data_IF_152865405588
#
_entry.id   IF_152865405588
#
_cell.length_a   1.000
_cell.length_b   1.000
_cell.length_c   1.000
_cell.angle_alpha   90.00
_cell.angle_beta   90.00
_cell.angle_gamma   90.00
#
_symmetry.space_group_name_H-M   'P 1'
#
loop_
_entity.id
_entity.type
_entity.pdbx_description
1 polymer ?
#
# COMPACT_ATOMS: atom_id res chain seq x y z
N UNK A 1 -0.80 -12.78 1.20
CA UNK A 1 0.44 -13.45 2.15
C UNK A 1 0.88 -15.00 1.81
N UNK A 2 -0.97 -15.53 2.21
CA UNK A 2 -0.74 -17.08 2.56
C UNK A 2 0.28 -18.23 1.32
N UNK A 3 0.02 -17.71 -0.14
CA UNK A 3 -0.18 -18.66 -0.95
C UNK A 3 1.60 -18.63 -1.27
N UNK A 4 2.53 -17.74 -0.83
CA UNK A 4 3.67 -17.44 -1.49
C UNK A 4 4.59 -18.53 -0.97
N UNK A 5 4.13 -18.28 1.00
CA UNK A 5 5.34 -19.08 1.88
C UNK A 5 4.39 -20.43 1.97
N UNK A 6 3.46 -21.13 1.68
CA UNK A 6 3.11 -22.68 1.40
C UNK A 6 3.72 -23.75 0.86
N UNK A 7 4.41 -23.13 -0.44
CA UNK A 7 5.03 -24.16 -1.30
C UNK A 7 6.68 -23.89 -0.99
N UNK A 8 7.23 -23.56 -0.42
CA UNK A 8 8.80 -23.31 -0.17
C UNK A 8 9.39 -23.69 1.66
N UNK A 9 10.27 -24.26 1.62
CA UNK A 9 11.27 -23.73 3.20
C UNK A 9 11.53 -22.91 2.90
N UNK A 10 11.50 -21.71 3.57
CA UNK A 10 11.95 -20.04 4.15
C UNK A 10 13.49 -20.17 3.91
N UNK A 11 14.48 -21.62 4.44
CA UNK A 11 15.62 -21.67 4.11
C UNK A 11 16.31 -21.30 2.84
N UNK A 12 15.41 -21.94 2.04
CA UNK A 12 15.73 -22.17 0.64
C UNK A 12 15.68 -20.92 -0.28
N UNK A 13 15.07 -20.17 0.00
CA UNK A 13 14.90 -18.56 -0.22
C UNK A 13 16.35 -17.64 -0.22
N UNK A 14 16.96 -17.20 -1.37
CA UNK A 14 17.86 -16.03 -0.88
C UNK A 14 17.09 -14.99 -0.18
N UNK A 15 17.10 -14.98 1.11
CA UNK A 15 16.59 -14.11 1.83
C UNK A 15 17.87 -13.04 1.80
N UNK A 16 17.04 -11.74 1.84
CA UNK A 16 18.28 -10.43 2.18
C UNK A 16 19.29 -10.51 3.51
N UNK A 17 20.14 -10.16 3.38
CA UNK A 17 21.24 -10.08 4.88
C UNK A 17 19.92 -10.02 6.44
N UNK A 18 19.63 -8.89 6.21
CA UNK A 18 18.31 -8.25 6.94
C UNK A 18 17.27 -9.08 7.33
N UNK A 19 16.76 -10.14 6.46
CA UNK A 19 15.85 -11.19 6.91
C UNK A 19 16.98 -12.49 7.26
N UNK A 20 17.97 -12.38 7.34
CA UNK A 20 18.60 -13.87 7.82
C UNK A 20 18.44 -14.06 9.12
N UNK A 21 18.43 -13.24 10.30
CA UNK A 21 17.89 -13.51 12.16
C UNK A 21 16.65 -14.37 11.61
N UNK A 22 15.65 -13.77 11.03
CA UNK A 22 14.32 -14.30 11.55
C UNK A 22 14.30 -15.05 10.69
N UNK A 23 14.67 -15.54 9.41
CA UNK A 23 14.43 -16.80 9.01
C UNK A 23 15.34 -18.11 10.20
N UNK A 24 16.77 -17.75 10.55
CA UNK A 24 17.18 -18.52 11.47
C UNK A 24 16.62 -18.95 12.60
N UNK A 25 15.77 -18.46 13.21
CA UNK A 25 14.73 -18.34 14.28
C UNK A 25 13.66 -19.07 14.06
N UNK A 26 13.10 -18.82 12.79
CA UNK A 26 11.53 -19.42 12.56
C UNK A 26 10.70 -18.55 12.73
N UNK A 27 11.22 -17.18 12.55
CA UNK A 27 10.22 -16.22 12.96
C UNK A 27 9.20 -16.10 12.04
N UNK A 28 9.43 -16.31 10.62
CA UNK A 28 8.90 -15.88 9.36
C UNK A 28 7.82 -16.55 9.19
N UNK A 29 6.09 -16.21 9.17
CA UNK A 29 5.40 -16.84 9.43
C UNK A 29 4.31 -16.92 10.83
N UNK A 30 5.15 -16.63 11.79
CA UNK A 30 4.72 -17.07 13.35
C UNK A 30 5.18 -15.32 13.85
N UNK A 31 6.08 -14.15 13.29
CA UNK A 31 6.30 -13.24 14.12
C UNK A 31 5.77 -11.95 13.04
N UNK A 32 5.03 -10.96 13.09
CA UNK A 32 4.03 -10.40 12.10
C UNK A 32 4.68 -8.73 12.49
N UNK A 33 5.51 -8.19 11.59
CA UNK A 33 6.50 -6.77 12.27
C UNK A 33 6.09 -6.03 10.62
N UNK A 34 4.52 -5.13 10.44
CA UNK A 34 4.30 -4.71 9.27
C UNK A 34 5.30 -4.14 8.49
N UNK A 35 6.24 -3.89 8.87
CA UNK A 35 7.11 -3.16 8.23
C UNK A 35 8.24 -4.55 7.46
N UNK A 36 8.76 -5.24 8.21
CA UNK A 36 9.34 -6.54 7.98
C UNK A 36 9.05 -7.28 6.79
N UNK A 37 7.30 -7.30 7.22
CA UNK A 37 6.31 -8.59 6.19
C UNK A 37 6.57 -7.48 4.84
N UNK A 38 6.19 -6.55 4.81
CA UNK A 38 6.39 -5.80 3.49
C UNK A 38 7.68 -5.17 2.77
N UNK A 39 8.25 -5.33 3.28
CA UNK A 39 9.78 -5.25 2.77
C UNK A 39 10.19 -6.76 2.31
N UNK A 40 10.08 -8.00 3.10
CA UNK A 40 10.33 -9.10 2.44
C UNK A 40 8.96 -9.30 1.58
N UNK A 41 7.91 -8.97 1.40
CA UNK A 41 7.31 -9.46 0.39
C UNK A 41 7.52 -8.46 -1.04
N UNK A 42 8.23 -7.29 -0.94
CA UNK A 42 8.69 -6.19 -2.43
C UNK A 42 9.81 -7.36 -2.85
N UNK A 43 10.45 -7.61 -1.74
CA UNK A 43 12.17 -8.55 -2.36
C UNK A 43 11.46 -9.80 -3.27
N UNK A 44 10.45 -10.23 -2.47
CA UNK A 44 9.84 -11.93 -3.00
C UNK A 44 9.22 -11.54 -4.23
N UNK A 45 8.47 -9.91 -4.48
CA UNK A 45 8.31 -9.70 -5.93
C UNK A 45 6.57 -9.32 -5.38
N UNK A 46 5.70 -9.87 -4.27
CA UNK A 46 4.77 -9.62 -3.78
C UNK A 46 4.19 -7.61 -3.87
N UNK A 47 3.29 -7.29 -3.88
CA UNK A 47 3.08 -6.08 -4.39
C UNK A 47 3.10 -5.65 -1.99
N UNK A 48 3.21 -4.73 -1.98
CA UNK A 48 3.64 -4.05 -0.56
C UNK A 48 2.35 -3.67 0.11
N UNK A 49 2.36 -4.39 1.49
CA UNK A 49 1.44 -4.65 2.38
C UNK A 49 0.90 -2.90 2.42
N UNK A 50 1.54 -2.42 2.81
CA UNK A 50 1.31 -0.72 2.63
C UNK A 50 0.98 -0.14 1.49
N UNK A 51 0.42 1.05 1.67
CA UNK A 51 0.10 1.97 -0.03
C UNK A 51 1.04 2.54 0.52
N UNK A 52 1.94 3.05 1.51
CA UNK A 52 3.38 3.68 0.92
C UNK A 52 4.18 2.87 -0.02
N UNK A 53 4.37 1.47 0.43
CA UNK A 53 5.31 0.76 -0.36
C UNK A 53 4.70 0.12 -1.96
N UNK A 54 3.83 0.59 -2.20
CA UNK A 54 3.07 0.09 -3.42
C UNK A 54 3.55 1.43 -4.76
N UNK A 55 3.51 0.82 -5.78
CA UNK A 55 3.29 1.58 -6.65
C UNK A 55 3.00 2.86 -7.26
N UNK A 56 1.89 2.71 -6.87
CA UNK A 56 0.53 3.68 -6.85
C UNK A 56 -0.33 3.69 -5.72
N UNK A 57 -1.02 4.80 -5.26
CA UNK A 57 -1.97 4.82 -4.01
C UNK A 57 -3.62 5.53 -4.41
N UNK A 58 -4.41 5.69 -3.61
CA UNK A 58 -5.36 5.98 -4.02
C UNK A 58 -6.58 4.62 -3.50
N UNK A 59 -6.54 4.30 -2.30
CA UNK A 59 -7.48 3.25 -2.52
C UNK A 59 -8.01 3.22 -0.96
N UNK A 60 -6.92 4.22 0.16
CA UNK A 60 -6.93 4.15 1.12
C UNK A 60 -7.60 5.43 1.29
N UNK A 61 -8.78 5.45 1.19
CA UNK A 61 -9.79 6.91 1.50
C UNK A 61 -10.02 7.13 2.33
N UNK A 62 -9.96 8.39 2.87
CA UNK A 62 -10.71 8.86 4.60
C UNK A 62 -11.86 9.38 4.25
N UNK A 63 -12.71 9.28 5.36
CA UNK A 63 -14.26 9.68 5.49
C UNK A 63 -14.11 10.32 6.87
N UNK A 64 -14.52 11.65 6.84
CA UNK A 64 -14.64 12.77 8.30
C UNK A 64 -16.24 12.06 8.12
N UNK A 65 -16.73 12.83 9.57
CA UNK A 65 -17.23 12.54 10.43
C UNK A 65 -19.31 13.34 9.84
N UNK A 66 -18.63 14.20 8.95
CA UNK A 66 -19.69 14.88 8.37
C UNK A 66 -19.77 13.90 7.08
N UNK A 67 -19.37 12.89 6.58
CA UNK A 67 -19.18 12.65 5.24
C UNK A 67 -18.61 12.77 4.78
N UNK A 68 -18.02 13.92 4.58
CA UNK A 68 -16.83 14.35 3.49
C UNK A 68 -16.05 13.22 3.03
N UNK A 69 -15.43 12.98 1.71
CA UNK A 69 -14.57 11.98 1.73
C UNK A 69 -13.26 12.59 1.00
N UNK A 70 -12.28 12.41 1.24
CA UNK A 70 -10.60 13.10 0.83
C UNK A 70 -9.94 11.53 0.16
N UNK A 71 -8.77 12.26 -0.54
CA UNK A 71 -8.45 11.45 -1.40
C UNK A 71 -7.40 10.06 -0.74
N UNK A 72 -6.71 10.70 0.64
CA UNK A 72 -6.59 9.72 1.98
C UNK A 72 -5.90 10.62 2.93
N UNK A 73 -5.68 9.38 4.25
CA UNK A 73 -5.47 10.55 5.33
C UNK A 73 -4.16 11.38 5.46
N UNK A 74 -3.36 11.07 4.54
CA UNK A 74 -2.45 11.93 4.72
C UNK A 74 -2.63 13.61 3.78
N UNK A 75 -3.81 13.63 3.22
CA UNK A 75 -4.29 14.60 2.23
C UNK A 75 -5.95 15.15 2.88
N UNK A 76 -5.95 15.59 4.21
CA UNK A 76 -6.95 15.96 4.30
C UNK A 76 -7.16 17.98 4.01
N UNK A 77 -7.39 17.76 3.58
CA UNK A 77 -7.07 19.51 2.97
C UNK A 77 -8.57 20.00 1.96
N UNK A 78 -8.80 20.89 1.35
CA UNK A 78 -9.92 21.24 0.34
C UNK A 78 -9.64 21.24 -0.81
N UNK A 79 -8.32 21.22 -1.53
CA UNK A 79 -7.47 20.51 -2.47
C UNK A 79 -7.68 18.96 -3.47
N UNK A 80 -7.98 18.27 -1.66
CA UNK A 80 -8.02 16.38 -2.21
C UNK A 80 -9.61 16.09 -1.55
N UNK A 81 -10.56 16.77 -1.48
CA UNK A 81 -12.18 16.58 -1.35
C UNK A 81 -12.53 16.29 -2.01
N UNK A 82 -13.29 14.98 -2.42
CA UNK A 82 -13.48 14.08 -3.25
C UNK A 82 -15.24 14.59 -3.55
N UNK A 83 -16.05 14.55 -2.26
CA UNK A 83 -17.47 15.34 -2.60
C UNK A 83 -17.78 14.59 -0.80
N UNK A 84 -19.25 14.78 -0.74
CA UNK A 84 -20.03 13.84 0.36
C UNK A 84 -21.02 12.43 -0.04
N UNK A 85 -20.06 11.36 1.23
CA UNK A 85 -21.14 10.23 0.53
C UNK A 85 -22.50 9.90 0.63
N UNK A 86 -22.89 11.21 1.41
CA UNK A 86 -24.42 12.03 1.39
C UNK A 86 -25.03 11.98 0.41
N UNK A 87 -24.37 12.80 -0.24
CA UNK A 87 -24.92 13.08 -2.06
C UNK A 87 -24.70 12.46 -2.67
N UNK A 88 -23.17 11.68 -2.80
CA UNK A 88 -22.77 11.26 -4.30
C UNK A 88 -22.00 9.76 -3.94
N UNK A 89 -22.82 8.96 -4.72
CA UNK A 89 -22.49 7.58 -4.34
C UNK A 89 -20.98 7.14 -3.97
N UNK A 90 -20.52 6.26 -3.16
CA UNK A 90 -19.23 6.10 -2.90
C UNK A 90 -18.42 5.55 -4.11
N UNK A 91 -18.82 4.61 -5.25
CA UNK A 91 -18.49 4.56 -6.11
C UNK A 91 -18.04 5.35 -7.39
N UNK A 92 -18.71 6.81 -7.58
CA UNK A 92 -18.72 7.59 -8.02
C UNK A 92 -17.11 8.65 -7.76
N UNK A 93 -17.82 8.57 -6.15
CA UNK A 93 -15.95 9.54 -5.31
C UNK A 93 -14.80 8.77 -5.63
N UNK A 94 -14.75 7.35 -5.47
CA UNK A 94 -13.78 6.35 -5.16
C UNK A 94 -13.19 6.57 -7.23
N UNK A 95 -14.27 6.15 -8.16
CA UNK A 95 -13.68 6.05 -9.43
C UNK A 95 -13.37 7.68 -10.18
N UNK A 96 -13.66 8.74 -9.11
CA UNK A 96 -13.60 9.80 -10.28
C UNK A 96 -12.53 9.85 -10.79
N UNK A 97 -12.29 11.07 -11.42
CA UNK A 97 -10.83 11.26 -12.11
C UNK A 97 -9.83 11.88 -11.51
N UNK A 98 -10.01 12.68 -10.24
CA UNK A 98 -9.39 13.60 -9.42
C UNK A 98 -8.68 12.90 -8.77
N UNK A 99 -9.80 11.34 -8.27
CA UNK A 99 -8.99 10.09 -7.30
C UNK A 99 -7.93 9.27 -8.01
N UNK A 100 -7.97 9.04 -9.39
CA UNK A 100 -7.91 8.27 -9.96
C UNK A 100 -6.17 9.17 -10.46
N UNK A 101 -6.49 9.80 -10.33
CA UNK A 101 -5.04 10.91 -10.86
C UNK A 101 -4.03 11.11 -9.70
N UNK A 102 -5.04 11.49 -8.62
CA UNK A 102 -4.41 11.16 -7.04
C UNK A 102 -3.14 9.91 -7.01
N UNK A 103 -3.95 8.98 -7.52
CA UNK A 103 -3.29 7.62 -6.95
C UNK A 103 -2.21 7.29 -7.83
N UNK A 104 -2.39 7.41 -9.52
CA UNK A 104 -1.59 7.49 -10.37
C UNK A 104 -0.23 8.64 -10.04
N UNK A 105 -0.62 9.74 -9.79
CA UNK A 105 0.39 10.67 -9.04
C UNK A 105 1.79 10.35 -8.54
N UNK A 106 1.59 9.35 -7.87
CA UNK A 106 2.80 8.80 -6.53
C UNK A 106 3.98 7.95 -7.75
N UNK A 107 3.14 7.36 -8.92
CA UNK A 107 4.51 6.20 -9.44
C UNK A 107 4.73 7.86 -10.56
N UNK A 108 4.17 9.08 -11.22
CA UNK A 108 4.20 9.71 -11.88
C UNK A 108 5.77 10.67 -11.36
N UNK A 109 5.68 11.15 -10.20
CA UNK A 109 6.34 11.89 -9.39
C UNK A 109 7.72 11.53 -9.25
N UNK A 110 8.22 9.87 -9.10
CA UNK A 110 9.36 9.01 -9.52
C UNK A 110 9.64 9.13 -10.88
N UNK A 111 8.96 9.05 -11.84
CA UNK A 111 9.26 9.20 -13.50
C UNK A 111 9.95 10.55 -13.71
N UNK A 112 9.66 11.66 -13.08
CA UNK A 112 9.85 13.12 -13.47
C UNK A 112 10.74 13.27 -12.80
N UNK A 113 11.76 12.96 -12.21
CA UNK A 113 13.04 12.61 -11.42
C UNK A 113 14.01 11.74 -11.78
N UNK A 114 13.45 11.46 -12.64
CA UNK A 114 15.07 10.50 -13.51
C UNK A 114 15.56 11.11 -14.73
N UNK A 115 16.61 11.01 -15.24
CA UNK A 115 16.82 11.88 -16.28
C UNK A 115 16.47 10.73 -17.73
#
# INVERSE_FOLDING_TARGET
>A
MNAVFEKKNMTDIPLPPAFHVMAKHRDVGRVFVQIFDTALGRWLGAPGGLCFFQETCGKALVMEHNGDLYSCDHFVEPRHLLGNILETPLIELVGSEQQLKFGLNKKSLFAALLP
#
